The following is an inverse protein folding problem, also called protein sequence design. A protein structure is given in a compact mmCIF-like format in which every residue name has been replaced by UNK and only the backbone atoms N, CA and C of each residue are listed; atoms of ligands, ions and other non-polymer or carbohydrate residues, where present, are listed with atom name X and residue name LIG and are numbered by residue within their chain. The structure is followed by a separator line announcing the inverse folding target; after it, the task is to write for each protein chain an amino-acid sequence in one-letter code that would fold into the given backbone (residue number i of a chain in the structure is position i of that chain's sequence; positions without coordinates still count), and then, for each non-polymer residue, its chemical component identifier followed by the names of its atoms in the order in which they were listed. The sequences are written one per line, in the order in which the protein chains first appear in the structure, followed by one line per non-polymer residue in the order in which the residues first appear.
data_IF_573038713690
#
_entry.id   IF_573038713690
#
_cell.length_a   1.000
_cell.length_b   1.000
_cell.length_c   1.000
_cell.angle_alpha   90.00
_cell.angle_beta   90.00
_cell.angle_gamma   90.00
#
_symmetry.space_group_name_H-M   'P 1'
#
loop_
_entity.id
_entity.type
_entity.pdbx_description
1 polymer ?
2 non-polymer ?
3 non-polymer ?
4 non-polymer ?
5 non-polymer ?
6 non-polymer ?
7 non-polymer ?
8 water ?
#
# COMPACT_ATOMS: atom_id res chain seq x y z
N UNK A 1 14.96 -11.19 2.24
CA UNK A 1 14.04 -12.15 2.83
C UNK A 1 12.60 -11.78 2.56
N UNK A 2 11.70 -12.51 3.19
CA UNK A 2 10.24 -12.30 3.08
C UNK A 2 9.88 -10.84 3.45
N UNK A 3 10.40 -10.35 4.57
CA UNK A 3 10.03 -9.00 5.06
C UNK A 3 10.46 -7.95 4.04
N UNK A 4 11.69 -8.05 3.54
CA UNK A 4 12.20 -7.11 2.53
C UNK A 4 11.31 -7.24 1.30
N UNK A 5 10.90 -8.46 0.94
CA UNK A 5 10.09 -8.59 -0.28
C UNK A 5 8.78 -7.79 -0.11
N UNK A 6 8.22 -7.74 1.10
CA UNK A 6 6.96 -7.00 1.34
C UNK A 6 7.22 -5.50 1.03
N UNK A 7 8.36 -4.98 1.51
CA UNK A 7 8.76 -3.56 1.31
C UNK A 7 8.97 -3.31 -0.19
N UNK A 8 9.64 -4.23 -0.88
CA UNK A 8 9.88 -4.12 -2.34
C UNK A 8 8.52 -4.04 -3.05
N UNK A 9 7.64 -4.97 -2.79
CA UNK A 9 6.35 -5.02 -3.52
C UNK A 9 5.59 -3.74 -3.20
N UNK A 10 5.48 -3.38 -1.92
CA UNK A 10 4.76 -2.18 -1.54
C UNK A 10 5.40 -0.95 -2.23
N UNK A 11 6.70 -0.97 -2.51
CA UNK A 11 7.32 0.18 -3.18
C UNK A 11 6.79 0.43 -4.60
N UNK A 12 6.19 -0.58 -5.25
CA UNK A 12 5.63 -0.31 -6.60
C UNK A 12 4.38 -1.17 -6.75
N UNK A 13 3.47 -1.06 -5.78
CA UNK A 13 2.46 -2.12 -5.56
C UNK A 13 1.50 -2.23 -6.74
N UNK A 14 1.10 -1.10 -7.31
CA UNK A 14 0.08 -1.06 -8.40
C UNK A 14 0.64 -1.82 -9.61
N UNK A 15 1.95 -1.76 -9.88
CA UNK A 15 2.53 -2.49 -11.04
C UNK A 15 2.75 -3.95 -10.68
N UNK A 16 3.25 -4.27 -9.49
CA UNK A 16 3.45 -5.69 -9.08
C UNK A 16 2.07 -6.33 -9.00
N UNK A 17 1.06 -5.64 -8.41
CA UNK A 17 -0.27 -6.24 -8.26
C UNK A 17 -0.82 -6.62 -9.64
N UNK A 18 -0.76 -5.67 -10.56
CA UNK A 18 -1.29 -5.88 -11.93
C UNK A 18 -0.50 -7.01 -12.61
N UNK A 19 0.82 -6.96 -12.57
CA UNK A 19 1.64 -7.95 -13.32
C UNK A 19 1.41 -9.34 -12.73
N UNK A 20 1.36 -9.45 -11.40
CA UNK A 20 1.17 -10.80 -10.80
C UNK A 20 -0.25 -11.32 -11.09
N UNK A 21 -1.25 -10.47 -10.97
CA UNK A 21 -2.63 -10.95 -11.22
C UNK A 21 -2.77 -11.36 -12.71
N UNK A 22 -2.13 -10.64 -13.62
CA UNK A 22 -2.20 -10.99 -15.08
C UNK A 22 -1.47 -12.32 -15.27
N UNK A 23 -0.33 -12.52 -14.56
CA UNK A 23 0.40 -13.80 -14.66
C UNK A 23 -0.55 -14.91 -14.24
N UNK A 24 -1.36 -14.66 -13.23
CA UNK A 24 -2.34 -15.66 -12.71
C UNK A 24 -3.43 -15.91 -13.77
N UNK A 25 -4.04 -14.88 -14.33
CA UNK A 25 -5.14 -15.01 -15.33
C UNK A 25 -4.65 -15.72 -16.59
N UNK A 26 -3.42 -15.44 -17.04
CA UNK A 26 -2.86 -16.05 -18.27
C UNK A 26 -2.47 -17.50 -17.99
N UNK A 27 -1.91 -17.80 -16.82
CA UNK A 27 -1.54 -19.18 -16.45
C UNK A 27 -2.75 -20.12 -16.30
N UNK A 28 -3.86 -19.61 -15.77
CA UNK A 28 -5.10 -20.32 -15.39
C UNK A 28 -6.30 -19.63 -16.01
N UNK A 29 -6.43 -19.70 -17.35
CA UNK A 29 -7.50 -18.98 -18.04
C UNK A 29 -8.90 -19.28 -17.49
N UNK A 30 -9.14 -20.50 -17.02
CA UNK A 30 -10.46 -20.89 -16.45
C UNK A 30 -10.75 -20.05 -15.20
N UNK A 31 -9.77 -19.36 -14.60
CA UNK A 31 -10.02 -18.52 -13.39
C UNK A 31 -10.82 -17.29 -13.78
N UNK A 32 -10.91 -16.98 -15.08
CA UNK A 32 -11.74 -15.84 -15.53
C UNK A 32 -13.23 -16.14 -15.22
N UNK A 33 -13.60 -17.37 -14.84
CA UNK A 33 -15.03 -17.69 -14.54
C UNK A 33 -15.42 -16.79 -13.35
N UNK A 34 -14.49 -16.38 -12.49
CA UNK A 34 -14.78 -15.54 -11.30
C UNK A 34 -14.63 -14.06 -11.62
N UNK A 35 -14.19 -13.73 -12.82
CA UNK A 35 -13.83 -12.34 -13.23
C UNK A 35 -14.34 -12.11 -14.63
N UNK A 36 -15.65 -12.27 -14.77
CA UNK A 36 -16.38 -12.12 -16.06
C UNK A 36 -15.94 -10.87 -16.82
N UNK A 37 -15.86 -9.68 -16.21
CA UNK A 37 -15.65 -8.41 -16.96
C UNK A 37 -14.19 -8.31 -17.44
N UNK A 38 -13.35 -9.33 -17.18
CA UNK A 38 -11.94 -9.36 -17.65
C UNK A 38 -11.78 -10.26 -18.87
N UNK A 39 -12.84 -10.88 -19.36
CA UNK A 39 -12.81 -11.82 -20.53
C UNK A 39 -12.56 -11.03 -21.82
N UNK A 40 -11.81 -11.65 -22.78
CA UNK A 40 -11.65 -11.16 -24.15
C UNK A 40 -10.86 -9.84 -24.20
N UNK A 41 -9.93 -9.60 -23.27
CA UNK A 41 -9.16 -8.33 -23.24
C UNK A 41 -7.68 -8.59 -22.96
N UNK A 42 -6.82 -8.01 -23.78
CA UNK A 42 -5.35 -8.11 -23.71
C UNK A 42 -4.90 -7.53 -22.36
N UNK A 43 -3.68 -7.85 -21.95
CA UNK A 43 -3.10 -7.24 -20.72
C UNK A 43 -3.21 -5.71 -20.76
N UNK A 44 -2.85 -5.08 -21.88
CA UNK A 44 -2.85 -3.58 -21.99
C UNK A 44 -4.29 -3.07 -21.82
N UNK A 45 -5.28 -3.76 -22.38
CA UNK A 45 -6.71 -3.39 -22.22
C UNK A 45 -7.07 -3.43 -20.72
N UNK A 46 -6.72 -4.52 -20.06
CA UNK A 46 -7.00 -4.67 -18.60
C UNK A 46 -6.33 -3.55 -17.83
N UNK A 47 -5.09 -3.20 -18.15
CA UNK A 47 -4.36 -2.18 -17.37
C UNK A 47 -4.92 -0.76 -17.63
N UNK A 48 -5.77 -0.59 -18.63
CA UNK A 48 -6.37 0.72 -18.96
C UNK A 48 -7.67 0.92 -18.18
N UNK A 49 -8.26 -0.18 -17.66
CA UNK A 49 -9.54 -0.15 -16.94
C UNK A 49 -9.22 0.34 -15.50
N UNK A 50 -9.70 1.54 -15.15
CA UNK A 50 -9.90 2.10 -13.78
C UNK A 50 -10.05 1.01 -12.73
N UNK A 51 -11.07 0.16 -12.95
CA UNK A 51 -11.49 -0.89 -11.98
C UNK A 51 -10.40 -1.93 -11.84
N UNK A 52 -9.76 -2.31 -12.93
CA UNK A 52 -8.78 -3.43 -12.88
C UNK A 52 -7.67 -3.04 -11.92
N UNK A 53 -7.14 -1.84 -12.12
CA UNK A 53 -6.00 -1.31 -11.33
C UNK A 53 -6.44 -1.20 -9.89
N UNK A 54 -7.65 -0.66 -9.69
CA UNK A 54 -8.13 -0.28 -8.34
C UNK A 54 -8.51 -1.57 -7.59
N UNK A 55 -9.10 -2.58 -8.24
CA UNK A 55 -9.45 -3.84 -7.51
C UNK A 55 -8.18 -4.67 -7.27
N UNK A 56 -7.29 -4.74 -8.25
CA UNK A 56 -6.09 -5.61 -8.08
C UNK A 56 -5.19 -4.99 -7.01
N UNK A 57 -5.02 -3.67 -6.99
CA UNK A 57 -4.15 -3.08 -5.99
C UNK A 57 -4.77 -3.33 -4.61
N UNK A 58 -6.09 -3.16 -4.45
CA UNK A 58 -6.68 -3.31 -3.08
C UNK A 58 -6.45 -4.73 -2.58
N UNK A 59 -6.58 -5.70 -3.48
CA UNK A 59 -6.30 -7.12 -3.19
C UNK A 59 -4.89 -7.21 -2.62
N UNK A 60 -3.93 -6.62 -3.31
CA UNK A 60 -2.53 -6.77 -2.89
C UNK A 60 -2.22 -5.90 -1.65
N UNK A 61 -2.92 -4.78 -1.49
CA UNK A 61 -2.82 -4.02 -0.22
C UNK A 61 -3.11 -4.99 0.95
N UNK A 62 -4.20 -5.76 0.85
CA UNK A 62 -4.54 -6.68 1.96
C UNK A 62 -3.55 -7.85 1.97
N UNK A 63 -3.15 -8.35 0.82
CA UNK A 63 -2.21 -9.52 0.79
C UNK A 63 -0.90 -9.11 1.52
N UNK A 64 -0.43 -7.88 1.33
CA UNK A 64 0.82 -7.47 1.98
C UNK A 64 0.62 -7.35 3.49
N UNK A 65 -0.55 -6.87 3.92
CA UNK A 65 -0.91 -6.78 5.35
C UNK A 65 -0.81 -8.16 5.99
N UNK A 66 -1.45 -9.11 5.30
CA UNK A 66 -1.55 -10.48 5.79
C UNK A 66 -0.11 -11.05 5.88
N UNK A 67 0.66 -10.86 4.82
CA UNK A 67 2.10 -11.22 4.82
C UNK A 67 2.82 -10.57 5.99
N UNK A 68 2.58 -9.27 6.22
CA UNK A 68 3.34 -8.50 7.20
C UNK A 68 3.01 -8.94 8.63
N UNK A 69 1.76 -9.33 8.87
CA UNK A 69 1.32 -9.80 10.19
C UNK A 69 1.76 -11.26 10.43
N UNK A 70 2.19 -12.03 9.41
CA UNK A 70 2.56 -13.46 9.54
C UNK A 70 3.78 -13.56 10.45
N UNK A 71 3.93 -14.66 11.18
CA UNK A 71 5.24 -15.08 11.78
C UNK A 71 5.80 -16.29 11.02
N UNK A 72 7.06 -16.25 10.63
CA UNK A 72 7.73 -17.37 9.89
C UNK A 72 6.81 -17.85 8.77
N UNK A 73 6.22 -16.92 8.03
CA UNK A 73 5.35 -17.21 6.85
C UNK A 73 4.05 -17.91 7.25
N UNK A 74 3.67 -17.84 8.53
CA UNK A 74 2.40 -18.41 9.05
C UNK A 74 1.45 -17.23 9.27
N UNK A 75 0.36 -17.14 8.52
CA UNK A 75 -0.54 -15.98 8.60
C UNK A 75 -1.40 -16.12 9.85
N UNK A 76 -1.92 -14.99 10.34
CA UNK A 76 -2.89 -15.01 11.46
C UNK A 76 -4.16 -15.78 11.07
N UNK A 77 -4.74 -16.46 12.06
CA UNK A 77 -6.04 -17.12 11.89
C UNK A 77 -7.11 -16.04 11.66
N UNK A 78 -7.04 -14.91 12.32
CA UNK A 78 -8.02 -13.81 12.10
C UNK A 78 -7.96 -13.35 10.63
N UNK A 79 -6.79 -13.32 9.99
CA UNK A 79 -6.69 -12.85 8.59
C UNK A 79 -7.32 -13.90 7.67
N UNK A 80 -7.13 -15.19 8.00
CA UNK A 80 -7.68 -16.28 7.17
C UNK A 80 -9.21 -16.25 7.28
N UNK A 81 -9.77 -16.13 8.48
CA UNK A 81 -11.25 -16.07 8.63
C UNK A 81 -11.78 -14.88 7.82
N UNK A 82 -11.19 -13.68 7.96
CA UNK A 82 -11.65 -12.53 7.14
C UNK A 82 -11.72 -12.93 5.66
N UNK A 83 -10.66 -13.54 5.15
CA UNK A 83 -10.61 -13.94 3.72
C UNK A 83 -11.69 -15.00 3.42
N UNK A 84 -12.00 -15.90 4.34
CA UNK A 84 -13.08 -16.90 4.04
C UNK A 84 -14.46 -16.22 4.11
N UNK A 85 -14.70 -15.35 5.09
CA UNK A 85 -16.05 -14.75 5.41
C UNK A 85 -16.43 -13.61 4.44
N UNK A 86 -15.46 -13.05 3.74
CA UNK A 86 -15.67 -11.91 2.82
C UNK A 86 -16.72 -12.28 1.79
N UNK A 87 -17.77 -11.49 1.58
CA UNK A 87 -18.90 -11.85 0.67
C UNK A 87 -18.37 -11.96 -0.75
N UNK A 88 -17.29 -11.26 -1.06
CA UNK A 88 -16.71 -11.24 -2.43
C UNK A 88 -16.05 -12.58 -2.74
N UNK A 89 -15.71 -13.37 -1.71
CA UNK A 89 -15.05 -14.70 -1.82
C UNK A 89 -16.10 -15.82 -1.66
N UNK A 90 -17.40 -15.53 -1.74
CA UNK A 90 -18.49 -16.49 -1.41
C UNK A 90 -18.30 -17.83 -2.13
N UNK A 91 -18.00 -17.84 -3.40
CA UNK A 91 -17.96 -19.16 -4.10
C UNK A 91 -16.60 -19.87 -4.07
N UNK A 92 -15.56 -19.29 -3.51
CA UNK A 92 -14.17 -19.76 -3.81
C UNK A 92 -13.78 -21.01 -3.03
N UNK A 93 -12.82 -21.78 -3.55
CA UNK A 93 -12.19 -22.94 -2.88
C UNK A 93 -10.71 -22.64 -2.73
N UNK A 94 -10.02 -23.40 -1.90
CA UNK A 94 -8.60 -23.15 -1.64
C UNK A 94 -7.81 -23.26 -2.95
N UNK A 95 -8.37 -23.90 -3.98
CA UNK A 95 -7.66 -24.13 -5.24
C UNK A 95 -7.42 -22.80 -5.94
N UNK A 96 -8.38 -21.89 -5.80
CA UNK A 96 -8.32 -20.52 -6.37
C UNK A 96 -7.07 -19.83 -5.80
N UNK A 97 -6.88 -19.94 -4.48
CA UNK A 97 -5.75 -19.30 -3.75
C UNK A 97 -4.46 -20.00 -4.07
N UNK A 98 -4.45 -21.33 -4.11
CA UNK A 98 -3.22 -22.07 -4.50
C UNK A 98 -2.70 -21.54 -5.85
N UNK A 99 -3.58 -21.39 -6.83
CA UNK A 99 -3.18 -20.99 -8.20
C UNK A 99 -2.59 -19.57 -8.17
N UNK A 100 -3.20 -18.71 -7.40
CA UNK A 100 -2.70 -17.32 -7.30
C UNK A 100 -1.27 -17.39 -6.79
N UNK A 101 -1.01 -18.25 -5.79
CA UNK A 101 0.32 -18.27 -5.14
C UNK A 101 1.32 -18.98 -6.04
N UNK A 102 0.94 -20.03 -6.78
CA UNK A 102 1.85 -20.59 -7.81
C UNK A 102 2.28 -19.48 -8.80
N UNK A 103 1.34 -18.65 -9.26
CA UNK A 103 1.63 -17.63 -10.30
C UNK A 103 2.57 -16.61 -9.70
N UNK A 104 2.30 -16.21 -8.45
CA UNK A 104 3.13 -15.21 -7.73
C UNK A 104 4.55 -15.77 -7.59
N UNK A 105 4.69 -17.01 -7.15
CA UNK A 105 6.04 -17.63 -6.97
C UNK A 105 6.76 -17.71 -8.32
N UNK A 106 6.07 -18.17 -9.38
CA UNK A 106 6.61 -18.26 -10.78
C UNK A 106 7.06 -16.88 -11.27
N UNK A 107 6.26 -15.84 -11.03
CA UNK A 107 6.57 -14.44 -11.37
C UNK A 107 7.90 -14.02 -10.70
N UNK A 108 7.98 -14.32 -9.39
CA UNK A 108 9.20 -14.03 -8.62
C UNK A 108 10.43 -14.76 -9.17
N UNK A 109 10.32 -16.05 -9.46
CA UNK A 109 11.46 -16.88 -9.97
C UNK A 109 11.95 -16.34 -11.30
N UNK A 110 11.06 -15.88 -12.17
CA UNK A 110 11.37 -15.37 -13.52
C UNK A 110 11.80 -13.92 -13.49
N UNK A 111 11.69 -13.23 -12.36
CA UNK A 111 12.03 -11.79 -12.29
C UNK A 111 13.56 -11.67 -12.24
N UNK A 112 14.12 -10.52 -12.46
CA UNK A 112 15.60 -10.58 -12.28
C UNK A 112 16.04 -10.54 -10.82
N UNK A 113 15.09 -10.49 -9.86
CA UNK A 113 15.34 -9.88 -8.53
C UNK A 113 15.57 -10.94 -7.47
N UNK A 114 16.14 -10.59 -6.33
CA UNK A 114 16.43 -11.59 -5.27
C UNK A 114 15.26 -11.69 -4.29
N UNK A 115 14.06 -11.84 -4.83
CA UNK A 115 12.86 -12.27 -4.05
C UNK A 115 13.13 -13.59 -3.34
N UNK A 116 12.56 -13.75 -2.16
CA UNK A 116 12.68 -15.00 -1.40
C UNK A 116 11.53 -15.91 -1.82
N UNK A 117 11.63 -16.48 -3.02
CA UNK A 117 10.53 -17.22 -3.70
C UNK A 117 10.04 -18.37 -2.78
N UNK A 118 10.98 -19.02 -2.10
CA UNK A 118 10.66 -20.21 -1.28
C UNK A 118 9.78 -19.80 -0.09
N UNK A 119 10.02 -18.63 0.51
CA UNK A 119 9.16 -18.05 1.59
C UNK A 119 7.75 -17.72 1.09
N UNK A 120 7.61 -17.18 -0.11
CA UNK A 120 6.27 -16.90 -0.67
C UNK A 120 5.57 -18.25 -0.94
N UNK A 121 6.32 -19.27 -1.35
CA UNK A 121 5.71 -20.59 -1.65
C UNK A 121 5.16 -21.19 -0.36
N UNK A 122 5.97 -21.20 0.72
CA UNK A 122 5.55 -21.64 2.08
C UNK A 122 4.34 -20.79 2.52
N UNK A 123 4.43 -19.46 2.39
CA UNK A 123 3.35 -18.54 2.81
C UNK A 123 2.04 -18.98 2.15
N UNK A 124 2.12 -19.20 0.84
CA UNK A 124 0.93 -19.61 0.06
C UNK A 124 0.35 -20.87 0.65
N UNK A 125 1.19 -21.88 0.91
CA UNK A 125 0.74 -23.21 1.40
C UNK A 125 0.13 -23.03 2.82
N UNK A 126 0.77 -22.20 3.66
CA UNK A 126 0.31 -21.96 5.04
C UNK A 126 -1.00 -21.21 4.96
N UNK A 127 -1.10 -20.27 4.01
CA UNK A 127 -2.39 -19.52 3.89
C UNK A 127 -3.51 -20.47 3.44
N UNK A 128 -3.26 -21.30 2.42
CA UNK A 128 -4.26 -22.29 1.95
C UNK A 128 -4.71 -23.16 3.14
N UNK A 129 -3.79 -23.66 3.97
CA UNK A 129 -4.10 -24.51 5.15
C UNK A 129 -4.97 -23.70 6.13
N UNK A 130 -4.64 -22.43 6.34
CA UNK A 130 -5.39 -21.58 7.29
C UNK A 130 -6.79 -21.32 6.73
N UNK A 131 -6.92 -21.12 5.41
CA UNK A 131 -8.25 -20.90 4.78
C UNK A 131 -9.07 -22.18 4.99
N UNK A 132 -8.45 -23.34 4.76
CA UNK A 132 -9.10 -24.66 4.96
C UNK A 132 -9.63 -24.74 6.40
N UNK A 133 -8.75 -24.48 7.35
CA UNK A 133 -9.08 -24.52 8.79
C UNK A 133 -10.21 -23.55 9.14
N UNK A 134 -10.19 -22.36 8.58
CA UNK A 134 -11.24 -21.35 8.82
C UNK A 134 -12.53 -21.67 8.05
N UNK A 135 -12.63 -22.75 7.27
CA UNK A 135 -13.88 -23.30 6.69
C UNK A 135 -13.98 -23.26 5.17
N UNK A 136 -12.99 -22.76 4.43
CA UNK A 136 -13.10 -22.76 2.96
C UNK A 136 -12.95 -24.22 2.46
N UNK A 137 -13.82 -24.62 1.53
CA UNK A 137 -13.79 -25.96 0.88
C UNK A 137 -12.64 -26.03 -0.12
N UNK B 1 -6.29 2.46 17.45
CA UNK B 1 -5.22 3.41 17.68
C UNK B 1 -4.27 3.52 16.49
N UNK B 2 -3.02 3.91 16.77
CA UNK B 2 -2.05 4.29 15.71
C UNK B 2 -1.73 3.09 14.80
N UNK B 3 -1.49 1.91 15.36
CA UNK B 3 -1.20 0.68 14.56
C UNK B 3 -2.39 0.30 13.68
N UNK B 4 -3.63 0.36 14.22
CA UNK B 4 -4.82 0.09 13.39
C UNK B 4 -4.95 1.13 12.29
N UNK B 5 -4.71 2.40 12.57
CA UNK B 5 -4.73 3.48 11.57
C UNK B 5 -3.76 3.15 10.41
N UNK B 6 -2.56 2.69 10.70
CA UNK B 6 -1.63 2.30 9.60
C UNK B 6 -2.31 1.21 8.75
N UNK B 7 -2.92 0.23 9.42
CA UNK B 7 -3.62 -0.89 8.75
C UNK B 7 -4.76 -0.36 7.88
N UNK B 8 -5.59 0.58 8.41
CA UNK B 8 -6.70 1.23 7.69
C UNK B 8 -6.16 1.98 6.48
N UNK B 9 -5.17 2.84 6.67
CA UNK B 9 -4.61 3.64 5.53
C UNK B 9 -4.01 2.65 4.50
N UNK B 10 -3.21 1.68 4.94
CA UNK B 10 -2.57 0.70 4.00
C UNK B 10 -3.65 0.00 3.18
N UNK B 11 -4.81 -0.28 3.76
CA UNK B 11 -5.83 -1.13 3.12
C UNK B 11 -6.39 -0.42 1.88
N UNK B 12 -6.34 0.90 1.85
CA UNK B 12 -6.84 1.70 0.70
C UNK B 12 -5.89 2.86 0.41
N UNK B 13 -4.59 2.55 0.29
CA UNK B 13 -3.56 3.57 0.48
C UNK B 13 -3.63 4.60 -0.64
N UNK B 14 -3.85 4.15 -1.87
CA UNK B 14 -3.93 5.07 -3.06
C UNK B 14 -5.01 6.11 -2.80
N UNK B 15 -6.18 5.71 -2.31
CA UNK B 15 -7.32 6.65 -2.14
C UNK B 15 -6.99 7.62 -1.01
N UNK B 16 -6.56 7.12 0.17
CA UNK B 16 -6.20 8.00 1.29
C UNK B 16 -5.06 8.94 0.91
N UNK B 17 -4.03 8.46 0.24
CA UNK B 17 -2.85 9.28 -0.11
C UNK B 17 -3.32 10.44 -1.00
N UNK B 18 -4.17 10.14 -2.00
CA UNK B 18 -4.69 11.21 -2.90
C UNK B 18 -5.48 12.21 -2.07
N UNK B 19 -6.41 11.71 -1.25
CA UNK B 19 -7.41 12.54 -0.53
C UNK B 19 -6.65 13.46 0.39
N UNK B 20 -5.67 12.89 1.08
CA UNK B 20 -4.94 13.69 2.11
C UNK B 20 -4.01 14.68 1.41
N UNK B 21 -3.35 14.26 0.35
CA UNK B 21 -2.43 15.17 -0.35
C UNK B 21 -3.22 16.34 -0.97
N UNK B 22 -4.39 16.05 -1.52
CA UNK B 22 -5.32 17.08 -2.07
C UNK B 22 -5.77 18.04 -0.95
N UNK B 23 -6.13 17.55 0.21
CA UNK B 23 -6.49 18.42 1.38
C UNK B 23 -5.30 19.37 1.71
N UNK B 24 -4.07 18.84 1.68
CA UNK B 24 -2.81 19.61 1.87
C UNK B 24 -2.65 20.72 0.83
N UNK B 25 -2.78 20.38 -0.43
CA UNK B 25 -2.59 21.33 -1.56
C UNK B 25 -3.70 22.36 -1.56
N UNK B 26 -4.93 21.99 -1.22
CA UNK B 26 -6.03 22.98 -1.24
C UNK B 26 -5.91 23.88 -0.01
N UNK B 27 -5.45 23.36 1.14
CA UNK B 27 -5.30 24.18 2.35
C UNK B 27 -4.13 25.16 2.23
N UNK B 28 -3.06 24.80 1.55
CA UNK B 28 -1.79 25.57 1.46
C UNK B 28 -1.42 25.68 -0.01
N UNK B 29 -2.19 26.44 -0.79
CA UNK B 29 -1.97 26.46 -2.23
C UNK B 29 -0.55 26.85 -2.65
N UNK B 30 0.17 27.69 -1.90
CA UNK B 30 1.58 28.03 -2.30
C UNK B 30 2.43 26.75 -2.31
N UNK B 31 2.01 25.69 -1.60
CA UNK B 31 2.79 24.43 -1.60
C UNK B 31 2.88 23.86 -3.03
N UNK B 32 1.94 24.20 -3.91
CA UNK B 32 1.96 23.71 -5.34
C UNK B 32 3.23 24.20 -6.04
N UNK B 33 3.89 25.24 -5.52
CA UNK B 33 5.20 25.72 -6.06
C UNK B 33 6.21 24.56 -6.14
N UNK B 34 6.15 23.56 -5.26
CA UNK B 34 7.02 22.36 -5.32
C UNK B 34 6.50 21.29 -6.28
N UNK B 35 5.32 21.47 -6.89
CA UNK B 35 4.65 20.45 -7.73
C UNK B 35 4.08 21.14 -8.97
N UNK B 36 4.97 21.76 -9.72
CA UNK B 36 4.57 22.71 -10.80
C UNK B 36 3.72 21.98 -11.86
N UNK B 37 3.75 20.65 -11.89
CA UNK B 37 3.05 19.78 -12.87
C UNK B 37 1.58 19.54 -12.44
N UNK B 38 1.21 20.00 -11.24
CA UNK B 38 -0.14 19.82 -10.65
C UNK B 38 -0.90 21.14 -10.70
N UNK B 39 -0.26 22.20 -11.16
CA UNK B 39 -0.84 23.56 -11.23
C UNK B 39 -2.02 23.53 -12.24
N UNK B 40 -3.12 24.24 -11.94
CA UNK B 40 -4.21 24.49 -12.91
C UNK B 40 -5.02 23.24 -13.15
N UNK B 41 -5.07 22.36 -12.15
CA UNK B 41 -5.85 21.12 -12.27
C UNK B 41 -6.78 20.99 -11.07
N UNK B 42 -8.02 20.57 -11.31
CA UNK B 42 -8.99 20.28 -10.23
C UNK B 42 -8.57 18.96 -9.54
N UNK B 43 -9.21 18.64 -8.43
CA UNK B 43 -8.95 17.38 -7.67
C UNK B 43 -9.26 16.18 -8.57
N UNK B 44 -10.28 16.27 -9.43
CA UNK B 44 -10.61 15.12 -10.31
C UNK B 44 -9.78 15.18 -11.59
N UNK B 45 -9.22 16.33 -12.00
CA UNK B 45 -8.15 16.34 -13.05
C UNK B 45 -7.05 15.44 -12.48
N UNK B 46 -6.56 15.78 -11.28
CA UNK B 46 -5.35 15.15 -10.64
C UNK B 46 -5.60 13.66 -10.38
N UNK B 47 -6.76 13.29 -9.86
CA UNK B 47 -7.14 11.88 -9.59
C UNK B 47 -7.26 11.05 -10.89
N UNK B 48 -7.34 11.67 -12.06
CA UNK B 48 -7.45 10.95 -13.35
C UNK B 48 -6.05 10.60 -13.85
N UNK B 49 -5.03 11.28 -13.31
CA UNK B 49 -3.65 11.18 -13.80
C UNK B 49 -2.98 10.08 -13.01
N UNK B 50 -2.63 9.01 -13.71
CA UNK B 50 -2.00 7.85 -13.08
C UNK B 50 -0.74 8.31 -12.32
N UNK B 51 0.05 9.29 -12.79
CA UNK B 51 1.34 9.68 -12.11
C UNK B 51 1.13 10.46 -10.80
N UNK B 52 0.02 11.17 -10.67
CA UNK B 52 -0.34 11.84 -9.39
C UNK B 52 -0.65 10.72 -8.37
N UNK B 53 -1.41 9.71 -8.78
CA UNK B 53 -1.75 8.57 -7.93
C UNK B 53 -0.49 7.80 -7.56
N UNK B 54 0.41 7.55 -8.52
CA UNK B 54 1.65 6.78 -8.23
C UNK B 54 2.52 7.57 -7.26
N UNK B 55 2.80 8.83 -7.55
CA UNK B 55 3.76 9.59 -6.71
C UNK B 55 3.19 9.70 -5.29
N UNK B 56 1.89 9.94 -5.19
CA UNK B 56 1.20 10.17 -3.91
C UNK B 56 1.19 8.85 -3.10
N UNK B 57 0.85 7.73 -3.74
CA UNK B 57 0.85 6.45 -3.02
C UNK B 57 2.28 6.17 -2.54
N UNK B 58 3.31 6.41 -3.37
CA UNK B 58 4.70 6.09 -2.99
C UNK B 58 5.14 6.91 -1.78
N UNK B 59 4.77 8.20 -1.73
CA UNK B 59 5.00 9.06 -0.56
C UNK B 59 4.34 8.43 0.67
N UNK B 60 3.07 8.07 0.57
CA UNK B 60 2.35 7.54 1.74
C UNK B 60 2.85 6.14 2.13
N UNK B 61 3.25 5.31 1.17
CA UNK B 61 3.81 3.99 1.52
C UNK B 61 5.02 4.25 2.41
N UNK B 62 5.93 5.14 2.00
CA UNK B 62 7.13 5.43 2.81
C UNK B 62 6.69 6.02 4.18
N UNK B 63 5.75 6.96 4.18
CA UNK B 63 5.19 7.51 5.46
C UNK B 63 4.70 6.36 6.35
N UNK B 64 3.96 5.39 5.82
CA UNK B 64 3.44 4.28 6.63
C UNK B 64 4.60 3.41 7.14
N UNK B 65 5.64 3.21 6.34
CA UNK B 65 6.84 2.44 6.78
C UNK B 65 7.43 3.18 8.00
N UNK B 66 7.64 4.49 7.88
CA UNK B 66 8.22 5.28 8.99
C UNK B 66 7.29 5.17 10.22
N UNK B 67 5.97 5.36 10.05
CA UNK B 67 4.97 5.27 11.13
C UNK B 67 5.03 3.88 11.80
N UNK B 68 5.13 2.80 11.03
CA UNK B 68 5.13 1.44 11.60
C UNK B 68 6.46 1.14 12.37
N UNK B 69 7.56 1.79 12.03
CA UNK B 69 8.90 1.55 12.68
C UNK B 69 9.03 2.46 13.91
N UNK B 70 8.16 3.46 14.06
CA UNK B 70 8.15 4.36 15.24
C UNK B 70 7.77 3.58 16.51
N UNK B 71 8.22 4.07 17.68
CA UNK B 71 7.80 3.60 19.01
C UNK B 71 7.10 4.79 19.66
N UNK B 72 5.86 4.61 20.10
CA UNK B 72 5.08 5.66 20.80
C UNK B 72 5.11 6.94 19.94
N UNK B 73 4.94 6.82 18.61
CA UNK B 73 4.91 7.95 17.67
C UNK B 73 6.27 8.67 17.54
N UNK B 74 7.38 8.05 17.95
CA UNK B 74 8.76 8.63 17.82
C UNK B 74 9.45 7.88 16.68
N UNK B 75 9.68 8.57 15.54
CA UNK B 75 10.27 7.90 14.39
C UNK B 75 11.77 7.68 14.63
N UNK B 76 12.37 6.66 13.99
CA UNK B 76 13.85 6.43 13.95
C UNK B 76 14.56 7.62 13.34
N UNK B 77 15.67 8.03 13.92
CA UNK B 77 16.55 9.07 13.36
C UNK B 77 16.98 8.68 11.94
N UNK B 78 17.23 7.40 11.67
CA UNK B 78 17.64 6.88 10.32
C UNK B 78 16.57 7.21 9.25
N UNK B 79 15.28 7.05 9.57
CA UNK B 79 14.18 7.39 8.63
C UNK B 79 14.07 8.92 8.39
N UNK B 80 14.26 9.71 9.45
CA UNK B 80 14.35 11.20 9.39
C UNK B 80 15.49 11.56 8.41
N UNK B 81 16.62 10.87 8.54
CA UNK B 81 17.82 11.06 7.68
C UNK B 81 17.46 10.78 6.21
N UNK B 82 16.79 9.65 5.94
CA UNK B 82 16.40 9.25 4.56
C UNK B 82 15.58 10.40 3.96
N UNK B 83 14.58 10.89 4.68
CA UNK B 83 13.68 11.93 4.10
C UNK B 83 14.46 13.23 3.81
N UNK B 84 15.45 13.60 4.63
CA UNK B 84 16.20 14.88 4.46
C UNK B 84 17.17 14.73 3.30
N UNK B 85 17.79 13.56 3.19
CA UNK B 85 18.89 13.32 2.20
C UNK B 85 18.29 13.06 0.80
N UNK B 86 17.04 12.59 0.72
CA UNK B 86 16.39 12.25 -0.58
C UNK B 86 16.55 13.43 -1.53
N UNK B 87 17.01 13.16 -2.76
CA UNK B 87 17.19 14.14 -3.88
C UNK B 87 15.90 14.96 -4.04
N UNK B 88 14.75 14.29 -4.01
CA UNK B 88 13.45 14.98 -4.29
C UNK B 88 13.12 15.97 -3.17
N UNK B 89 13.83 15.92 -2.04
CA UNK B 89 13.52 16.82 -0.92
C UNK B 89 14.58 17.92 -0.79
N UNK B 90 15.51 18.02 -1.76
CA UNK B 90 16.44 19.17 -1.90
C UNK B 90 15.70 20.50 -1.65
N UNK B 91 16.17 21.28 -0.68
CA UNK B 91 15.71 22.64 -0.40
C UNK B 91 14.34 22.75 0.23
N UNK B 92 13.66 21.64 0.61
CA UNK B 92 12.46 21.65 1.51
C UNK B 92 12.90 22.10 2.90
N UNK B 93 11.98 22.66 3.67
CA UNK B 93 12.21 23.03 5.08
C UNK B 93 11.16 22.32 5.93
N UNK B 94 11.30 22.35 7.25
CA UNK B 94 10.46 21.57 8.18
C UNK B 94 9.00 22.04 7.96
N UNK B 95 8.82 23.28 7.52
CA UNK B 95 7.50 23.92 7.38
C UNK B 95 6.63 23.14 6.41
N UNK B 96 7.25 22.60 5.35
CA UNK B 96 6.56 21.85 4.26
C UNK B 96 5.92 20.58 4.83
N UNK B 97 6.69 19.82 5.62
CA UNK B 97 6.25 18.61 6.35
C UNK B 97 5.19 18.92 7.43
N UNK B 98 5.40 20.01 8.17
CA UNK B 98 4.50 20.43 9.26
C UNK B 98 3.10 20.69 8.67
N UNK B 99 3.03 21.39 7.54
CA UNK B 99 1.76 21.67 6.85
C UNK B 99 1.11 20.37 6.36
N UNK B 100 1.89 19.43 5.80
CA UNK B 100 1.32 18.11 5.37
C UNK B 100 0.60 17.43 6.55
N UNK B 101 1.23 17.45 7.73
CA UNK B 101 0.70 16.76 8.92
C UNK B 101 -0.51 17.51 9.43
N UNK B 102 -0.53 18.84 9.38
CA UNK B 102 -1.77 19.59 9.77
C UNK B 102 -2.92 19.09 8.93
N UNK B 103 -2.69 18.98 7.61
CA UNK B 103 -3.78 18.63 6.70
C UNK B 103 -4.22 17.19 7.01
N UNK B 104 -3.27 16.33 7.31
CA UNK B 104 -3.55 14.90 7.56
C UNK B 104 -4.40 14.78 8.83
N UNK B 105 -4.01 15.52 9.86
CA UNK B 105 -4.73 15.51 11.15
C UNK B 105 -6.15 16.10 10.95
N UNK B 106 -6.33 17.22 10.24
CA UNK B 106 -7.65 17.81 9.97
C UNK B 106 -8.49 16.82 9.12
N UNK B 107 -7.88 16.15 8.16
CA UNK B 107 -8.56 15.13 7.33
C UNK B 107 -9.14 14.04 8.26
N UNK B 108 -8.33 13.56 9.21
CA UNK B 108 -8.75 12.47 10.09
C UNK B 108 -9.86 12.98 11.03
N UNK B 109 -9.70 14.15 11.64
CA UNK B 109 -10.77 14.69 12.53
C UNK B 109 -12.09 14.81 11.75
N UNK B 110 -12.05 15.17 10.47
CA UNK B 110 -13.29 15.43 9.67
C UNK B 110 -13.85 14.13 9.11
N UNK B 111 -13.09 13.05 9.17
CA UNK B 111 -13.50 11.76 8.57
C UNK B 111 -14.69 11.18 9.35
N UNK B 112 -15.46 10.29 8.80
CA UNK B 112 -16.41 9.73 9.83
C UNK B 112 -15.73 8.85 10.86
N UNK B 113 -14.41 8.68 10.85
CA UNK B 113 -13.84 7.40 11.35
C UNK B 113 -13.06 7.64 12.64
N UNK B 114 -12.87 6.58 13.42
CA UNK B 114 -12.16 6.62 14.73
C UNK B 114 -10.63 6.53 14.55
N UNK B 115 -10.08 7.37 13.68
CA UNK B 115 -8.61 7.61 13.58
C UNK B 115 -8.10 8.12 14.91
N UNK B 116 -6.89 7.75 15.28
CA UNK B 116 -6.28 8.27 16.54
C UNK B 116 -5.58 9.58 16.17
N UNK B 117 -6.37 10.63 15.89
CA UNK B 117 -5.86 11.94 15.36
C UNK B 117 -4.73 12.49 16.24
N UNK B 118 -4.84 12.34 17.56
CA UNK B 118 -3.79 12.82 18.52
C UNK B 118 -2.46 12.10 18.27
N UNK B 119 -2.41 10.77 18.01
CA UNK B 119 -1.10 10.10 17.70
C UNK B 119 -0.49 10.64 16.40
N UNK B 120 -1.31 10.88 15.38
CA UNK B 120 -0.81 11.37 14.08
C UNK B 120 -0.23 12.77 14.28
N UNK B 121 -0.89 13.55 15.13
CA UNK B 121 -0.40 14.93 15.45
C UNK B 121 0.98 14.85 16.12
N UNK B 122 1.09 14.00 17.17
CA UNK B 122 2.35 13.72 17.91
C UNK B 122 3.41 13.21 16.93
N UNK B 123 3.04 12.24 16.09
CA UNK B 123 3.96 11.62 15.11
C UNK B 123 4.50 12.71 14.18
N UNK B 124 3.63 13.55 13.63
CA UNK B 124 3.99 14.70 12.78
C UNK B 124 4.98 15.65 13.48
N UNK B 125 4.74 16.09 14.73
CA UNK B 125 5.67 16.96 15.49
C UNK B 125 7.03 16.28 15.68
N UNK B 126 7.02 14.99 16.08
CA UNK B 126 8.25 14.22 16.36
C UNK B 126 9.02 14.02 15.07
N UNK B 127 8.32 13.78 13.95
CA UNK B 127 9.00 13.64 12.64
C UNK B 127 9.61 14.98 12.20
N UNK B 128 8.91 16.11 12.34
CA UNK B 128 9.46 17.48 12.10
C UNK B 128 10.73 17.70 12.96
N UNK B 129 10.69 17.34 14.24
CA UNK B 129 11.83 17.59 15.16
C UNK B 129 13.05 16.79 14.66
N UNK B 130 12.78 15.57 14.27
CA UNK B 130 13.79 14.61 13.79
C UNK B 130 14.38 15.14 12.49
N UNK B 131 13.58 15.70 11.57
CA UNK B 131 14.12 16.23 10.30
C UNK B 131 15.11 17.38 10.58
N UNK B 132 14.77 18.31 11.48
CA UNK B 132 15.62 19.47 11.85
C UNK B 132 16.97 18.93 12.36
N UNK B 133 16.91 18.02 13.32
CA UNK B 133 18.09 17.34 13.90
C UNK B 133 18.92 16.72 12.76
N UNK B 134 18.26 16.04 11.81
CA UNK B 134 18.91 15.35 10.67
C UNK B 134 19.37 16.36 9.63
N UNK B 135 19.17 17.67 9.87
CA UNK B 135 19.86 18.75 9.16
C UNK B 135 18.92 19.61 8.32
N UNK B 136 17.62 19.34 8.29
CA UNK B 136 16.70 20.09 7.38
C UNK B 136 16.53 21.48 7.97
N UNK B 137 16.61 22.54 7.17
CA UNK B 137 16.42 23.93 7.68
C UNK B 137 14.92 24.14 7.89
#
# INVERSE_FOLDING_TARGET
GFKQDIATLRGDLRTYAQDIFLAFLNKYPDEKRNFKNYVGKSDQELKSMAKFGDHTEKVFNLMMEVADRATDCVPLASDASTLVQMKQHSGLTTGNFEKLFVALVEYMRASGQSFDSQSWDRFGKNLVSALSSAGMK
GFKQDIATLRGDLRTYAQDIFLAFLNKYPDEKRNFKNYVGKSDQELKSMAKFGDHTEKVFNLMMEVADRATDCVPLASDASTLVQMKQHSGLTTGNFEKLFVALVEYMRASGQSFDSQSWDRFGKNLVSALSSAGMK
#
